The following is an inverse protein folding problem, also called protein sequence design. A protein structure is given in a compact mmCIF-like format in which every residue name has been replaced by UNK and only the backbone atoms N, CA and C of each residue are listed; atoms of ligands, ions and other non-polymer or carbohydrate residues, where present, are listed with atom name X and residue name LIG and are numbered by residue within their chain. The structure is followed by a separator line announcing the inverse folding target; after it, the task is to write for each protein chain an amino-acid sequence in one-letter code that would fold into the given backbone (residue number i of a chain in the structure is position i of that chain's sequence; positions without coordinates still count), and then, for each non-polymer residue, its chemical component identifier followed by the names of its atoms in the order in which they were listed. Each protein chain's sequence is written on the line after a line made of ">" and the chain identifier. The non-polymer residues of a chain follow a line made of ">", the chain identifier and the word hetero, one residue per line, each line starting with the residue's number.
data_IF_342029462104
#
_entry.id   IF_342029462104
#
_cell.length_a   1.000
_cell.length_b   1.000
_cell.length_c   1.000
_cell.angle_alpha   90.00
_cell.angle_beta   90.00
_cell.angle_gamma   90.00
#
_symmetry.space_group_name_H-M   'P 1'
#
loop_
_entity.id
_entity.type
_entity.pdbx_description
1 polymer ?
#
# COMPACT_ATOMS: atom_id res chain seq x y z
N UNK A 1 23.37 -16.34 3.28
CA UNK A 1 22.94 -16.48 4.47
C UNK A 1 21.53 -17.39 4.81
N UNK A 2 21.64 -17.45 5.63
CA UNK A 2 19.81 -18.13 5.99
C UNK A 2 19.01 -16.99 6.61
N UNK A 3 17.59 -17.01 6.05
CA UNK A 3 16.84 -15.90 6.59
C UNK A 3 16.70 -16.45 7.95
N UNK A 4 16.33 -15.55 8.98
CA UNK A 4 15.76 -15.58 9.95
C UNK A 4 14.42 -16.01 10.13
N UNK A 5 13.61 -15.37 9.64
CA UNK A 5 12.36 -15.32 8.61
C UNK A 5 11.77 -15.72 7.63
N UNK A 6 11.34 -16.76 7.23
CA UNK A 6 10.92 -16.83 5.87
C UNK A 6 10.30 -16.54 5.04
N UNK A 7 10.58 -16.22 3.57
CA UNK A 7 9.83 -15.53 2.49
C UNK A 7 8.63 -15.99 2.26
N UNK A 8 6.95 -14.99 2.55
CA UNK A 8 6.01 -14.99 2.28
C UNK A 8 5.40 -16.07 3.42
N UNK A 9 5.67 -16.05 4.87
CA UNK A 9 5.58 -16.69 6.07
C UNK A 9 3.80 -15.79 6.87
N UNK A 10 3.30 -16.72 7.06
CA UNK A 10 1.80 -15.98 7.96
C UNK A 10 1.88 -16.29 9.04
N UNK A 11 3.32 -17.17 9.54
CA UNK A 11 3.41 -17.32 10.83
C UNK A 11 3.23 -16.10 12.28
N UNK A 12 3.32 -15.04 11.08
CA UNK A 12 2.52 -13.92 12.17
C UNK A 12 1.46 -13.69 12.43
N UNK A 13 -0.13 -14.00 12.00
CA UNK A 13 -1.38 -14.78 12.30
C UNK A 13 -1.88 -16.04 13.00
N UNK A 14 -1.78 -15.86 13.76
CA UNK A 14 -2.38 -17.38 14.70
C UNK A 14 -3.75 -17.41 14.82
N UNK A 15 -4.61 -18.36 15.14
CA UNK A 15 -5.47 -18.83 15.26
C UNK A 15 -6.75 -18.65 14.20
N UNK A 16 -5.99 -18.61 13.12
CA UNK A 16 -7.17 -17.92 11.47
C UNK A 16 -7.09 -19.19 10.86
N UNK A 17 -8.07 -19.52 9.95
CA UNK A 17 -7.93 -19.77 9.02
C UNK A 17 -7.65 -19.17 7.79
N UNK A 18 -6.59 -19.55 7.19
CA UNK A 18 -6.60 -18.94 5.99
C UNK A 18 -6.46 -19.27 4.88
N UNK A 19 -7.06 -18.78 3.88
CA UNK A 19 -7.83 -18.97 2.10
C UNK A 19 -7.34 -18.57 1.51
N UNK A 20 -6.47 -18.75 0.21
CA UNK A 20 -6.42 -18.24 -0.98
C UNK A 20 -7.38 -18.27 -1.91
N UNK A 21 -7.81 -17.23 -2.63
CA UNK A 21 -8.37 -17.05 -3.66
C UNK A 21 -8.30 -16.17 -4.65
N UNK A 22 -8.12 -17.18 -5.42
CA UNK A 22 -8.05 -16.45 -7.11
C UNK A 22 -9.16 -16.23 -7.97
N UNK A 23 -8.56 -15.19 -8.87
CA UNK A 23 -9.53 -14.23 -9.92
C UNK A 23 -8.98 -13.54 -10.91
N UNK A 24 -9.36 -13.67 -11.91
CA UNK A 24 -9.11 -12.86 -13.00
C UNK A 24 -9.30 -12.16 -13.28
N UNK A 25 -8.69 -10.70 -13.57
CA UNK A 25 -9.02 -9.20 -14.46
C UNK A 25 -9.37 -9.70 -15.70
N UNK A 26 -9.77 -8.29 -16.12
CA UNK A 26 -10.70 -8.26 -17.18
C UNK A 26 -9.65 -8.06 -18.90
N UNK A 27 -8.53 -7.60 -18.25
CA UNK A 27 -7.01 -7.56 -19.05
C UNK A 27 -6.29 -8.91 -19.11
N UNK A 28 -7.09 -10.18 -18.13
CA UNK A 28 -6.51 -11.63 -18.31
C UNK A 28 -5.15 -11.97 -17.51
N UNK A 29 -5.18 -11.18 -16.43
CA UNK A 29 -4.11 -11.60 -15.40
C UNK A 29 -5.10 -12.66 -14.25
N UNK A 30 -4.14 -13.28 -13.70
CA UNK A 30 -4.18 -14.14 -12.52
C UNK A 30 -4.11 -13.37 -11.17
N UNK A 31 -4.62 -12.89 -10.15
CA UNK A 31 -4.21 -12.31 -9.15
C UNK A 31 -5.00 -13.18 -7.90
N UNK A 32 -4.48 -12.85 -6.64
CA UNK A 32 -4.79 -13.55 -5.71
C UNK A 32 -5.38 -12.59 -4.13
N UNK A 33 -5.83 -13.54 -3.40
CA UNK A 33 -6.46 -12.71 -1.90
C UNK A 33 -5.70 -13.46 -0.74
N UNK A 34 -5.70 -13.52 0.47
CA UNK A 34 -5.46 -14.02 1.52
C UNK A 34 -6.74 -13.89 2.44
N UNK A 35 -7.75 -14.59 2.80
CA UNK A 35 -8.33 -14.63 3.42
C UNK A 35 -8.21 -14.92 4.73
N UNK A 36 -8.21 -14.07 5.92
CA UNK A 36 -8.06 -14.24 6.98
C UNK A 36 -9.22 -14.79 8.18
N UNK A 37 -9.62 -15.80 8.31
CA UNK A 37 -10.90 -15.59 9.39
C UNK A 37 -10.79 -16.69 10.64
N UNK A 38 -11.45 -15.85 11.42
CA UNK A 38 -11.33 -16.32 12.92
C UNK A 38 -12.76 -17.08 13.20
N UNK A 39 -12.94 -18.33 13.76
CA UNK A 39 -14.50 -18.40 14.30
C UNK A 39 -15.16 -19.22 13.38
N UNK A 40 -16.01 -20.24 14.09
CA UNK A 40 -17.08 -20.67 12.75
C UNK A 40 -18.57 -19.99 12.66
N UNK A 41 -18.39 -18.86 13.02
CA UNK A 41 -19.63 -18.26 13.11
C UNK A 41 -20.05 -17.52 11.95
N UNK A 42 -21.13 -16.96 11.18
CA UNK A 42 -21.27 -15.85 10.05
C UNK A 42 -19.90 -14.61 10.26
N UNK A 43 -19.64 -14.24 9.38
CA UNK A 43 -18.39 -13.53 9.33
C UNK A 43 -19.39 -11.82 9.36
N UNK A 44 -19.12 -10.80 10.35
CA UNK A 44 -19.55 -9.81 10.29
C UNK A 44 -19.01 -8.95 9.18
N UNK A 45 -19.28 -7.96 9.68
CA UNK A 45 -18.35 -6.76 8.26
C UNK A 45 -17.39 -7.34 7.96
N UNK A 46 -16.80 -7.03 6.96
CA UNK A 46 -15.21 -7.45 6.53
C UNK A 46 -14.25 -6.07 6.15
N UNK A 47 -12.88 -6.93 6.27
CA UNK A 47 -11.86 -5.70 5.87
C UNK A 47 -10.96 -6.21 5.00
N UNK A 48 -10.82 -5.40 3.93
CA UNK A 48 -9.93 -5.41 2.68
C UNK A 48 -8.40 -4.65 2.96
N UNK A 49 -7.25 -5.10 2.61
CA UNK A 49 -5.97 -4.51 3.12
C UNK A 49 -5.32 -4.14 1.75
N UNK A 50 -5.23 -3.26 1.23
CA UNK A 50 -4.45 -3.44 0.04
C UNK A 50 -3.01 -2.31 0.18
N UNK A 51 -1.62 -3.40 -0.16
CA UNK A 51 -0.59 -3.02 0.41
C UNK A 51 -0.13 -1.85 -1.18
N UNK A 52 1.23 -1.52 -0.81
CA UNK A 52 1.97 -0.48 -1.68
C UNK A 52 2.57 -1.06 -2.89
N UNK A 53 3.43 -0.26 -3.76
CA UNK A 53 3.87 -0.77 -4.92
C UNK A 53 5.06 -1.43 -4.54
N UNK A 54 5.09 -2.18 -5.20
CA UNK A 54 5.84 -3.82 -5.62
C UNK A 54 5.81 -4.44 -3.68
N UNK A 55 5.52 -4.37 -2.87
CA UNK A 55 5.17 -5.30 -1.46
C UNK A 55 3.86 -6.08 -1.83
N UNK A 56 3.59 -6.58 -0.58
CA UNK A 56 2.53 -8.01 -0.86
C UNK A 56 1.61 -7.48 1.05
N UNK A 57 0.53 -8.69 0.64
CA UNK A 57 0.21 -9.06 2.50
C UNK A 57 1.12 -9.65 3.14
N UNK A 58 2.58 -9.72 2.61
CA UNK A 58 3.58 -9.94 3.41
C UNK A 58 3.45 -8.91 4.62
N UNK A 59 3.34 -7.69 4.13
CA UNK A 59 3.49 -6.21 4.79
C UNK A 59 2.38 -6.31 6.47
N UNK A 60 1.26 -6.92 6.08
CA UNK A 60 0.79 -6.56 7.20
C UNK A 60 0.00 -8.10 7.77
N UNK A 61 1.27 -8.93 7.66
CA UNK A 61 0.99 -10.16 8.56
C UNK A 61 2.90 -10.14 9.59
N UNK A 62 3.53 -9.53 9.40
CA UNK A 62 5.01 -9.59 9.93
C UNK A 62 5.01 -10.14 11.49
N UNK A 63 5.68 -11.41 11.58
CA UNK A 63 5.71 -11.73 13.00
C UNK A 63 6.47 -11.58 13.79
N UNK A 64 7.37 -10.44 13.54
CA UNK A 64 7.80 -9.53 14.46
C UNK A 64 7.60 -8.53 15.57
N UNK A 65 6.32 -8.14 15.08
CA UNK A 65 5.45 -7.32 15.66
C UNK A 65 3.93 -7.51 16.19
N UNK A 66 3.16 -6.68 16.66
CA UNK A 66 1.82 -7.20 16.63
C UNK A 66 1.25 -6.78 15.39
N UNK A 67 1.04 -7.24 13.76
CA UNK A 67 0.65 -6.91 13.03
C UNK A 67 -0.77 -6.81 12.81
N UNK A 68 -1.22 -5.69 11.59
CA UNK A 68 -2.55 -5.42 11.27
C UNK A 68 -3.85 -6.40 11.13
N UNK A 69 -3.01 -7.46 10.53
CA UNK A 69 -4.38 -8.23 10.53
C UNK A 69 -4.97 -9.23 12.02
N UNK A 70 -3.72 -9.18 12.47
CA UNK A 70 -3.73 -10.01 14.11
C UNK A 70 -4.88 -8.63 14.95
N UNK A 71 -4.18 -7.91 14.88
CA UNK A 71 -5.16 -6.72 15.62
C UNK A 71 -6.43 -6.98 14.74
N UNK A 72 -7.02 -7.26 13.90
CA UNK A 72 -8.07 -6.43 13.13
C UNK A 72 -9.10 -7.61 13.90
N UNK A 73 -8.30 -8.91 14.06
CA UNK A 73 -9.17 -10.21 14.31
C UNK A 73 -9.38 -10.29 15.60
N UNK A 74 -8.06 -9.67 16.76
CA UNK A 74 -8.51 -9.34 17.78
C UNK A 74 -9.47 -8.65 18.34
N UNK A 75 -9.48 -7.61 17.46
CA UNK A 75 -10.74 -6.58 17.84
C UNK A 75 -12.13 -7.10 17.04
N UNK A 76 -12.40 -8.05 16.82
CA UNK A 76 -13.83 -8.44 16.47
C UNK A 76 -14.23 -8.37 14.76
N UNK A 77 -12.81 -8.09 14.00
CA UNK A 77 -13.00 -7.97 12.61
C UNK A 77 -12.46 -9.39 12.04
N UNK A 78 -13.45 -10.46 12.10
CA UNK A 78 -13.45 -11.94 11.90
C UNK A 78 -13.31 -12.53 10.29
N UNK A 79 -13.06 -11.63 9.71
CA UNK A 79 -12.78 -11.98 8.33
C UNK A 79 -12.25 -10.77 7.50
N UNK A 80 -10.78 -10.86 7.26
CA UNK A 80 -9.78 -9.91 7.36
C UNK A 80 -9.16 -10.51 5.67
N UNK A 81 -9.12 -10.01 4.12
CA UNK A 81 -8.64 -10.42 3.29
C UNK A 81 -7.64 -9.05 3.08
N UNK A 82 -6.58 -9.31 2.33
CA UNK A 82 -5.49 -9.02 1.76
C UNK A 82 -5.31 -9.30 0.84
N UNK A 83 -5.53 -8.38 -0.37
CA UNK A 83 -5.23 -8.47 -1.81
C UNK A 83 -3.68 -8.35 -2.34
N UNK A 84 -3.32 -9.47 -3.21
CA UNK A 84 -1.95 -9.16 -3.54
C UNK A 84 -2.62 -8.69 -5.27
N UNK A 85 -2.19 -7.83 -5.38
CA UNK A 85 -2.82 -6.87 -6.61
C UNK A 85 -1.69 -7.23 -8.22
N UNK A 86 -1.77 -6.77 -9.18
CA UNK A 86 -0.60 -6.96 -10.05
C UNK A 86 0.92 -6.55 -10.01
N UNK A 87 0.81 -5.57 -8.59
CA UNK A 87 2.06 -4.79 -8.52
C UNK A 87 2.76 -5.61 -7.29
N UNK A 88 1.92 -6.83 -6.77
CA UNK A 88 2.59 -7.85 -5.49
C UNK A 88 3.86 -8.25 -5.76
N UNK A 89 4.98 -8.60 -4.71
CA UNK A 89 6.10 -9.15 -4.98
C UNK A 89 5.33 -11.07 -5.43
N UNK A 90 4.64 -11.08 -5.05
CA UNK A 90 3.97 -12.20 -5.09
C UNK A 90 3.84 -13.18 -6.58
N UNK A 91 3.47 -11.37 -6.81
CA UNK A 91 3.21 -11.87 -8.80
C UNK A 91 3.95 -11.39 -9.67
N UNK A 92 5.58 -11.83 -9.13
CA UNK A 92 7.18 -11.56 -9.75
C UNK A 92 6.88 -11.51 -11.12
N UNK A 93 6.03 -12.47 -12.06
CA UNK A 93 5.99 -12.55 -13.09
C UNK A 93 5.20 -11.26 -14.11
N UNK A 94 4.36 -10.79 -13.53
CA UNK A 94 3.92 -9.15 -13.80
C UNK A 94 4.87 -8.21 -13.65
N UNK A 95 5.99 -8.29 -12.86
CA UNK A 95 6.35 -7.03 -12.83
C UNK A 95 7.84 -6.94 -13.65
N UNK A 96 8.01 -8.10 -14.29
CA UNK A 96 9.09 -8.12 -15.43
C UNK A 96 8.91 -8.02 -16.99
N UNK A 97 7.76 -8.40 -17.38
CA UNK A 97 7.24 -8.66 -18.66
C UNK A 97 6.64 -7.53 -19.31
N UNK A 98 5.42 -7.02 -18.25
CA UNK A 98 4.42 -6.05 -18.94
C UNK A 98 4.45 -4.59 -18.34
N UNK A 99 4.20 -3.44 -19.04
CA UNK A 99 4.27 -2.02 -18.54
C UNK A 99 2.92 -1.62 -17.66
N UNK A 100 2.59 -2.23 -17.06
CA UNK A 100 1.12 -2.10 -16.39
C UNK A 100 1.84 -0.03 -15.63
N UNK A 101 0.58 0.57 -15.59
CA UNK A 101 0.57 1.85 -15.01
C UNK A 101 -0.86 1.79 -13.86
N UNK A 102 -0.89 2.96 -12.91
CA UNK A 102 -1.96 2.80 -12.06
C UNK A 102 -3.01 3.17 -12.47
N UNK A 103 -3.33 3.12 -14.14
CA UNK A 103 -4.97 2.98 -14.50
C UNK A 103 -5.14 1.79 -14.96
N UNK A 104 -4.32 0.34 -15.13
CA UNK A 104 -4.48 -0.34 -15.14
C UNK A 104 -5.16 -1.30 -13.84
N UNK A 105 -4.48 -0.74 -12.80
CA UNK A 105 -4.83 -1.23 -11.46
C UNK A 105 -6.24 -0.69 -11.02
N UNK A 106 -6.27 0.61 -11.37
CA UNK A 106 -7.48 1.23 -10.64
C UNK A 106 -8.58 0.65 -11.62
N UNK A 107 -8.52 0.36 -13.15
CA UNK A 107 -9.41 -0.29 -13.91
C UNK A 107 -9.96 -1.71 -13.69
N UNK A 108 -9.03 -2.56 -13.72
CA UNK A 108 -9.00 -4.54 -13.64
C UNK A 108 -8.41 -5.02 -12.52
N UNK A 109 -7.79 -4.36 -11.42
CA UNK A 109 -7.64 -5.26 -10.45
C UNK A 109 -8.85 -5.40 -9.45
N UNK A 110 -9.17 -4.27 -8.43
CA UNK A 110 -10.47 -3.83 -7.77
C UNK A 110 -11.44 -4.65 -8.21
N UNK A 111 -12.28 -4.17 -9.64
CA UNK A 111 -13.07 -4.54 -9.53
C UNK A 111 -13.47 -6.02 -9.89
N UNK A 112 -12.68 -7.02 -9.90
CA UNK A 112 -12.92 -7.98 -9.78
C UNK A 112 -12.54 -9.12 -8.41
N UNK A 113 -11.63 -8.23 -7.68
CA UNK A 113 -11.21 -8.48 -6.60
C UNK A 113 -12.69 -8.46 -5.60
N UNK A 114 -12.97 -7.17 -5.54
CA UNK A 114 -14.40 -7.05 -4.85
C UNK A 114 -15.90 -7.69 -5.47
N UNK A 115 -15.59 -8.40 -6.10
CA UNK A 115 -16.54 -9.32 -7.02
C UNK A 115 -16.36 -10.54 -6.35
N UNK A 116 -15.03 -11.13 -6.29
CA UNK A 116 -15.13 -12.52 -5.83
C UNK A 116 -14.74 -12.04 -4.00
N UNK A 117 -14.24 -10.83 -3.26
CA UNK A 117 -15.06 -11.29 -2.21
C UNK A 117 -16.77 -11.24 -1.55
N UNK A 118 -17.53 -10.90 -2.88
CA UNK A 118 -18.99 -10.61 -2.93
C UNK A 118 -19.34 -11.87 -2.99
N UNK A 119 -18.77 -12.91 -3.36
CA UNK A 119 -19.30 -14.31 -3.55
C UNK A 119 -19.33 -14.87 -2.42
N UNK A 120 -18.64 -14.48 -1.76
CA UNK A 120 -18.12 -15.25 -0.48
C UNK A 120 -18.80 -14.71 0.78
N UNK A 121 -18.77 -13.44 1.11
CA UNK A 121 -19.71 -12.49 2.26
C UNK A 121 -20.86 -11.90 1.71
N UNK A 122 -21.54 -12.08 0.51
CA UNK A 122 -22.39 -11.50 0.03
C UNK A 122 -22.71 -9.76 0.22
N UNK A 123 -23.68 -9.50 0.97
CA UNK A 123 -24.11 -7.89 0.87
C UNK A 123 -23.38 -7.29 1.81
N UNK A 124 -22.52 -8.07 3.01
CA UNK A 124 -21.81 -7.48 4.10
C UNK A 124 -20.86 -6.41 4.10
N UNK A 125 -20.90 -5.07 4.82
CA UNK A 125 -20.28 -3.90 4.71
C UNK A 125 -18.45 -4.46 4.40
N UNK A 126 -18.13 -3.94 3.69
CA UNK A 126 -16.26 -3.61 3.69
C UNK A 126 -16.00 -2.65 3.60
N UNK A 127 -14.89 -2.78 5.02
CA UNK A 127 -14.32 -1.38 4.84
C UNK A 127 -12.87 -1.59 4.46
N UNK A 128 -12.22 -0.38 3.73
CA UNK A 128 -10.78 -0.88 3.22
C UNK A 128 -9.37 -0.25 3.59
N UNK A 129 -8.53 -0.55 3.84
CA UNK A 129 -7.10 -0.10 3.77
C UNK A 129 -6.36 -0.25 2.89
N UNK A 130 -5.67 0.97 2.69
CA UNK A 130 -5.06 0.59 1.48
C UNK A 130 -3.82 1.47 2.08
N UNK A 131 -2.36 1.29 1.21
CA UNK A 131 -1.45 2.27 1.37
C UNK A 131 -0.64 2.38 0.16
N UNK A 132 0.21 3.69 -0.08
CA UNK A 132 1.14 3.88 -0.92
C UNK A 132 0.46 4.19 -2.28
N UNK A 133 0.71 3.50 -3.25
CA UNK A 133 0.20 3.49 -4.58
C UNK A 133 -1.14 2.41 -4.90
N UNK A 134 -0.84 1.41 -3.94
CA UNK A 134 -2.12 1.01 -3.87
C UNK A 134 -3.79 1.86 -3.27
N UNK A 135 -3.20 2.69 -2.61
CA UNK A 135 -4.23 3.55 -1.94
C UNK A 135 -4.17 4.79 -2.93
N UNK A 136 -3.35 5.10 -3.62
CA UNK A 136 -4.06 6.18 -4.79
C UNK A 136 -4.64 5.38 -6.11
N UNK A 137 -3.96 3.99 -6.56
CA UNK A 137 -4.86 3.63 -7.42
C UNK A 137 -6.82 2.82 -7.25
N UNK A 138 -6.74 2.71 -5.73
CA UNK A 138 -8.08 2.27 -5.36
C UNK A 138 -8.58 3.66 -4.87
N UNK A 139 -8.46 4.59 -4.54
CA UNK A 139 -9.07 5.96 -4.90
C UNK A 139 -9.19 6.31 -5.68
N UNK A 140 -8.35 6.33 -6.57
CA UNK A 140 -8.77 6.55 -8.37
C UNK A 140 -9.87 5.60 -8.79
N UNK A 141 -9.68 4.40 -8.54
CA UNK A 141 -10.79 3.38 -9.03
C UNK A 141 -12.39 4.04 -8.49
N UNK A 142 -12.44 4.25 -7.10
CA UNK A 142 -13.58 4.92 -6.45
C UNK A 142 -14.05 6.48 -6.87
N UNK A 143 -12.99 7.39 -7.12
CA UNK A 143 -13.47 8.53 -7.59
C UNK A 143 -13.73 8.60 -9.03
N UNK A 144 -13.45 7.62 -9.97
CA UNK A 144 -13.54 7.40 -11.27
C UNK A 144 -15.08 6.71 -11.42
N UNK A 145 -15.43 6.00 -10.34
CA UNK A 145 -17.05 4.89 -10.02
C UNK A 145 -16.60 3.62 -10.90
N UNK A 146 -15.33 3.51 -11.25
CA UNK A 146 -15.34 2.33 -11.47
C UNK A 146 -15.51 1.26 -10.35
N UNK A 147 -15.29 1.25 -8.96
CA UNK A 147 -15.64 0.61 -8.21
C UNK A 147 -16.92 1.19 -7.05
N UNK A 148 -17.50 0.37 -6.44
CA UNK A 148 -18.53 1.18 -5.50
C UNK A 148 -18.56 0.06 -3.99
N UNK A 149 -19.66 0.44 -3.47
CA UNK A 149 -20.36 -0.33 -2.37
C UNK A 149 -19.30 -1.06 -1.15
N UNK A 150 -18.43 0.15 -1.17
CA UNK A 150 -17.85 0.12 0.15
C UNK A 150 -18.01 0.86 0.82
N UNK A 151 -17.87 0.56 2.57
CA UNK A 151 -18.76 1.42 3.48
C UNK A 151 -17.68 2.31 4.09
N UNK A 152 -16.37 2.22 4.38
CA UNK A 152 -15.04 3.02 4.28
C UNK A 152 -14.10 2.95 3.63
N UNK A 153 -12.68 3.65 3.38
CA UNK A 153 -12.04 4.20 3.43
C UNK A 153 -11.11 4.06 4.06
N UNK A 154 -9.84 3.83 4.01
CA UNK A 154 -8.50 4.45 5.05
C UNK A 154 -7.37 4.51 4.26
N UNK A 155 -7.10 5.72 3.39
CA UNK A 155 -6.07 5.44 2.45
C UNK A 155 -5.21 6.56 3.07
N UNK A 156 -3.82 5.63 3.42
CA UNK A 156 -2.53 5.98 3.79
C UNK A 156 -1.27 6.54 2.90
N UNK A 157 -0.58 8.01 2.94
CA UNK A 157 0.65 8.07 2.55
C UNK A 157 0.17 8.88 1.19
N UNK A 158 -0.60 8.65 0.01
CA UNK A 158 -0.60 9.15 -0.81
C UNK A 158 -2.42 8.94 -1.62
N UNK A 159 -3.19 9.61 -1.82
CA UNK A 159 -4.33 9.73 -2.88
C UNK A 159 -4.46 10.11 -4.20
N UNK A 160 -5.09 11.15 -4.45
CA UNK A 160 -5.52 11.74 -5.46
C UNK A 160 -4.56 13.11 -6.05
N UNK A 161 -3.56 13.29 -4.83
CA UNK A 161 -3.16 14.38 -4.98
C UNK A 161 -1.59 14.61 -4.79
N UNK A 162 -0.87 13.21 -5.24
CA UNK A 162 0.34 12.98 -5.41
C UNK A 162 1.61 13.66 -5.18
N UNK A 163 2.57 14.30 -4.36
CA UNK A 163 3.25 15.62 -4.02
C UNK A 163 4.73 14.46 -3.76
N UNK A 164 5.66 15.23 -3.75
CA UNK A 164 6.98 14.87 -3.55
C UNK A 164 7.87 15.46 -3.34
N UNK A 165 9.15 15.04 -2.13
CA UNK A 165 10.11 16.20 -2.20
C UNK A 165 10.61 16.75 -3.79
N UNK A 166 11.38 18.06 -3.39
CA UNK A 166 11.92 18.86 -4.95
C UNK A 166 12.94 18.06 -5.12
N UNK A 167 13.92 16.89 -4.76
CA UNK A 167 14.69 15.89 -5.42
C UNK A 167 13.79 15.08 -5.86
N UNK A 168 13.32 14.63 -5.44
CA UNK A 168 12.33 13.73 -6.19
C UNK A 168 11.78 13.99 -7.29
N UNK A 169 11.21 14.75 -7.51
CA UNK A 169 10.69 15.47 -8.61
C UNK A 169 11.79 15.82 -9.35
N UNK A 170 12.98 16.08 -9.26
CA UNK A 170 14.41 16.04 -10.30
C UNK A 170 14.54 14.33 -11.38
N UNK A 171 14.47 13.51 -9.39
CA UNK A 171 14.53 11.89 -9.95
C UNK A 171 14.03 11.54 -10.68
N UNK A 172 12.66 11.87 -10.36
CA UNK A 172 11.05 11.29 -11.31
C UNK A 172 11.04 11.90 -12.82
N UNK A 173 11.90 12.57 -13.06
CA UNK A 173 11.53 13.45 -14.29
C UNK A 173 12.82 12.60 -15.36
N UNK A 174 13.95 12.66 -14.88
CA UNK A 174 15.15 12.09 -15.56
C UNK A 174 15.56 10.50 -15.22
N UNK A 175 15.75 9.87 -14.07
CA UNK A 175 16.15 8.53 -13.48
C UNK A 175 15.26 7.36 -14.27
N UNK A 176 13.51 7.47 -14.42
CA UNK A 176 13.00 6.71 -15.71
C UNK A 176 13.98 6.15 -16.85
N UNK A 177 14.39 7.18 -17.27
CA UNK A 177 14.94 7.54 -18.88
C UNK A 177 16.44 6.83 -18.76
N UNK A 178 17.10 7.60 -17.51
CA UNK A 178 18.80 7.05 -17.23
C UNK A 178 19.07 5.72 -17.11
N UNK A 179 17.99 5.54 -16.33
CA UNK A 179 18.17 3.82 -15.61
C UNK A 179 17.60 2.93 -16.89
N UNK A 180 17.01 2.73 -17.44
CA UNK A 180 16.38 2.22 -18.88
C UNK A 180 17.10 1.99 -19.70
N UNK A 181 17.33 3.58 -20.08
CA UNK A 181 18.03 3.73 -21.87
C UNK A 181 19.71 3.63 -21.61
N UNK A 182 19.48 4.65 -20.46
CA UNK A 182 21.45 4.40 -20.53
C UNK A 182 22.46 3.37 -19.53
N UNK A 183 21.48 2.94 -18.40
CA UNK A 183 22.05 1.91 -17.67
C UNK A 183 21.65 0.70 -18.15
N UNK A 184 20.58 0.62 -18.89
CA UNK A 184 20.26 -0.77 -19.60
C UNK A 184 19.27 -1.34 -18.34
N UNK A 185 18.72 -0.91 -17.45
CA UNK A 185 17.46 -1.69 -16.74
C UNK A 185 16.63 -1.38 -16.39
N UNK A 186 15.86 -2.57 -17.14
CA UNK A 186 14.52 -2.02 -17.84
C UNK A 186 13.40 -1.91 -16.15
N UNK A 187 14.22 -1.90 -14.58
CA UNK A 187 13.30 -2.46 -13.48
C UNK A 187 14.94 -1.91 -12.12
N UNK A 188 14.54 -1.28 -11.46
CA UNK A 188 15.12 -1.93 -10.04
C UNK A 188 14.06 -2.64 -8.92
N UNK A 189 15.55 -3.19 -8.32
CA UNK A 189 15.49 -4.60 -7.51
C UNK A 189 16.17 -3.96 -6.44
N UNK A 190 15.65 -3.90 -4.85
CA UNK A 190 16.09 -3.49 -3.89
C UNK A 190 16.87 -4.52 -3.53
N UNK A 191 16.71 -6.18 -3.96
CA UNK A 191 17.25 -7.21 -3.17
C UNK A 191 18.66 -7.16 -4.26
N UNK A 192 19.15 -6.48 -5.28
CA UNK A 192 20.37 -6.68 -5.89
C UNK A 192 21.89 -7.07 -5.55
N UNK A 193 21.94 -6.72 -3.88
CA UNK A 193 23.18 -6.75 -3.02
C UNK A 193 22.70 -7.97 -2.49
N UNK A 194 22.02 -9.03 -3.00
CA UNK A 194 21.82 -10.48 -2.65
C UNK A 194 22.18 -11.56 -4.18
N UNK A 195 22.66 -11.25 -5.03
CA UNK A 195 22.38 -11.22 -6.27
C UNK A 195 23.62 -12.36 -6.01
N UNK A 196 23.73 -13.78 -6.42
CA UNK A 196 24.32 -14.36 -6.48
C UNK A 196 25.57 -13.75 -7.63
N UNK A 197 27.49 -14.31 -7.45
CA UNK A 197 28.22 -13.15 -7.84
C UNK A 197 28.58 -11.93 -8.30
N UNK A 198 28.85 -11.42 -9.06
CA UNK A 198 29.66 -10.40 -9.68
C UNK A 198 28.30 -9.41 -10.80
N UNK A 199 26.83 -9.54 -9.95
CA UNK A 199 26.36 -8.84 -10.90
C UNK A 199 26.38 -7.53 -11.72
N UNK A 200 25.69 -6.68 -12.57
CA UNK A 200 25.42 -5.67 -12.92
C UNK A 200 24.94 -4.75 -11.93
N UNK A 201 23.95 -5.18 -11.85
CA UNK A 201 22.79 -4.90 -10.32
C UNK A 201 23.44 -5.00 -8.83
N UNK A 202 24.29 -5.82 -8.37
CA UNK A 202 24.94 -6.07 -7.18
C UNK A 202 25.80 -4.90 -7.32
N UNK A 203 26.74 -4.56 -8.74
CA UNK A 203 27.82 -3.49 -8.43
C UNK A 203 27.09 -2.41 -8.18
N UNK A 204 25.67 -2.24 -8.72
CA UNK A 204 25.32 -0.52 -8.83
C UNK A 204 24.89 -0.49 -7.24
N UNK A 205 23.49 -1.67 -6.64
CA UNK A 205 23.57 -1.37 -5.22
C UNK A 205 25.18 -1.02 -4.06
N UNK A 206 25.96 -1.88 -4.24
CA UNK A 206 27.26 -1.16 -3.88
C UNK A 206 27.76 0.10 -3.87
N UNK A 207 27.40 0.48 -4.72
CA UNK A 207 27.54 2.13 -5.41
C UNK A 207 26.89 2.94 -4.58
N UNK A 208 25.50 2.64 -4.67
CA UNK A 208 24.48 3.48 -3.87
C UNK A 208 24.95 3.26 -2.48
N UNK A 209 25.28 2.00 -1.61
CA UNK A 209 25.68 1.95 -0.35
C UNK A 209 26.55 2.52 -0.36
N UNK A 210 27.92 2.95 -0.70
CA UNK A 210 28.78 4.05 0.05
C UNK A 210 28.23 5.23 -0.39
N UNK A 211 27.22 5.95 -0.51
CA UNK A 211 26.52 7.27 -0.27
C UNK A 211 25.26 7.30 0.49
N UNK A 212 25.15 6.05 1.04
CA UNK A 212 24.96 5.84 2.19
C UNK A 212 25.04 5.59 3.71
N UNK A 213 25.13 5.97 4.89
CA UNK A 213 26.11 6.42 5.79
C UNK A 213 24.79 6.52 7.03
N UNK A 214 23.27 6.02 6.69
CA UNK A 214 22.10 5.98 7.93
C UNK A 214 22.35 4.51 8.51
N UNK A 215 22.93 3.59 7.76
CA UNK A 215 22.87 1.81 8.00
C UNK A 215 23.87 1.39 7.77
N UNK A 216 23.86 -0.37 7.78
CA UNK A 216 24.64 -1.04 6.89
C UNK A 216 23.65 -2.07 5.79
N UNK A 217 22.43 -1.75 5.89
CA UNK A 217 20.99 -2.71 5.30
C UNK A 217 21.10 -2.16 3.77
N UNK A 218 22.04 -2.93 3.06
CA UNK A 218 22.33 -2.36 1.10
C UNK A 218 20.75 -2.34 0.66
N UNK A 219 19.80 -3.33 1.00
CA UNK A 219 18.40 -3.15 0.96
C UNK A 219 17.52 -1.85 1.19
N UNK A 220 17.71 -1.33 2.50
CA UNK A 220 17.51 -0.23 2.88
C UNK A 220 18.52 0.71 2.00
N UNK A 221 19.22 1.12 1.76
CA UNK A 221 19.51 2.40 0.65
C UNK A 221 19.33 2.64 -0.81
N UNK A 222 19.02 0.91 -1.23
CA UNK A 222 18.22 0.64 -2.68
C UNK A 222 17.11 1.40 -2.57
N UNK A 223 16.19 0.72 -1.43
CA UNK A 223 14.89 1.20 -1.31
C UNK A 223 14.95 2.87 -0.98
N UNK A 224 15.93 3.70 -0.27
CA UNK A 224 15.74 4.78 -0.59
C UNK A 224 16.05 6.00 -1.71
N UNK A 225 17.51 5.45 -2.41
CA UNK A 225 17.03 5.49 -3.69
C UNK A 225 15.77 5.94 -4.18
N UNK A 226 14.90 4.47 -4.51
CA UNK A 226 14.21 4.05 -5.64
C UNK A 226 13.06 5.12 -4.62
N UNK A 227 12.81 5.28 -3.78
CA UNK A 227 10.96 6.29 -2.89
C UNK A 227 12.03 7.42 -2.37
N UNK A 228 11.26 8.44 -2.94
CA UNK A 228 11.48 9.83 -1.54
C UNK A 228 13.09 10.41 -1.78
N UNK A 229 13.07 11.26 -0.67
CA UNK A 229 14.36 11.78 -0.91
C UNK A 229 14.92 11.94 0.92
N UNK A 230 15.77 11.71 1.21
CA UNK A 230 16.65 11.34 2.22
C UNK A 230 17.04 10.27 3.14
N UNK A 231 17.92 10.08 4.03
CA UNK A 231 18.50 8.83 4.96
C UNK A 231 17.81 8.90 6.51
N UNK A 232 17.01 7.45 5.92
CA UNK A 232 16.25 6.76 5.00
C UNK A 232 14.99 7.63 4.36
N UNK A 233 14.95 7.22 3.19
CA UNK A 233 13.39 8.12 2.73
C UNK A 233 12.01 7.29 3.04
N UNK A 234 12.22 5.69 3.57
CA UNK A 234 10.89 4.72 3.16
C UNK A 234 10.34 4.99 4.50
N UNK A 235 10.96 4.75 5.53
CA UNK A 235 10.52 4.85 6.92
C UNK A 235 11.91 5.35 7.75
N UNK A 236 11.15 5.78 9.23
CA UNK A 236 12.12 5.74 10.30
C UNK A 236 12.80 4.69 11.08
N UNK A 237 13.83 4.91 10.87
CA UNK A 237 14.88 3.82 11.63
C UNK A 237 13.84 3.23 13.23
N UNK A 238 13.91 4.64 13.68
CA UNK A 238 13.41 4.46 15.53
C UNK A 238 12.23 3.84 15.46
N UNK A 239 11.08 3.83 14.51
CA UNK A 239 9.88 3.23 14.70
C UNK A 239 10.00 1.54 14.63
N UNK A 240 11.07 1.41 13.96
CA UNK A 240 11.60 -0.29 13.50
C UNK A 240 12.33 -1.09 14.30
N UNK A 241 11.87 -2.34 14.42
CA UNK A 241 13.04 -3.55 15.33
C UNK A 241 13.42 -3.55 14.13
N UNK A 242 15.24 -4.29 14.97
CA UNK A 242 15.88 -4.07 13.94
C UNK A 242 15.62 -5.55 12.98
N UNK A 243 15.39 -6.40 13.51
CA UNK A 243 14.89 -7.39 12.49
C UNK A 243 14.09 -6.92 11.46
N UNK A 244 13.13 -6.37 11.75
CA UNK A 244 12.20 -5.66 10.52
C UNK A 244 13.32 -5.03 9.80
N UNK A 245 14.35 -4.05 10.17
CA UNK A 245 14.77 -3.23 9.08
C UNK A 245 15.67 -4.34 8.16
N UNK A 246 16.47 -4.92 8.92
CA UNK A 246 17.56 -6.48 8.03
C UNK A 246 16.53 -6.64 7.09
N UNK A 247 15.03 -7.35 7.11
CA UNK A 247 14.48 -7.85 6.29
C UNK A 247 13.82 -6.89 5.39
N UNK A 248 13.74 -5.75 5.50
CA UNK A 248 12.70 -4.62 4.88
C UNK A 248 12.78 -4.88 3.25
N UNK A 249 13.85 -5.41 2.52
CA UNK A 249 14.53 -5.57 1.18
C UNK A 249 13.25 -6.82 0.93
N UNK A 250 13.29 -7.81 1.67
CA UNK A 250 12.04 -8.93 1.60
C UNK A 250 10.97 -8.86 1.13
N UNK A 251 10.18 -7.68 1.67
CA UNK A 251 8.71 -7.05 1.59
C UNK A 251 8.80 -6.13 0.31
N UNK A 252 9.98 -5.90 -0.93
CA UNK A 252 9.23 -5.49 -1.76
C UNK A 252 10.22 -6.47 -3.13
N UNK A 253 9.47 -6.15 -4.19
CA UNK A 253 10.31 -6.70 -5.41
C UNK A 253 10.52 -5.84 -6.86
N UNK A 254 10.93 -6.10 -7.79
CA UNK A 254 11.24 -5.70 -8.81
C UNK A 254 10.22 -4.26 -9.35
N UNK A 255 10.78 -2.77 -9.57
CA UNK A 255 9.58 -2.29 -10.11
C UNK A 255 10.17 -1.66 -11.69
N UNK A 256 8.77 -1.55 -12.01
CA UNK A 256 9.10 -1.31 -13.41
C UNK A 256 8.96 0.30 -13.82
N UNK A 257 10.02 0.51 -14.29
CA UNK A 257 10.09 2.21 -14.78
C UNK A 257 8.47 3.10 -15.07
N UNK A 258 7.89 2.20 -15.71
CA UNK A 258 6.30 2.71 -16.42
C UNK A 258 5.76 3.45 -14.76
N UNK A 259 5.50 3.02 -13.91
CA UNK A 259 4.85 3.53 -12.35
C UNK A 259 5.96 4.43 -12.10
N UNK A 260 7.34 4.80 -12.31
CA UNK A 260 7.84 5.73 -11.80
C UNK A 260 7.07 6.95 -13.01
N UNK A 261 7.18 6.83 -14.47
CA UNK A 261 6.40 7.61 -15.07
C UNK A 261 5.43 8.26 -15.32
N UNK A 262 4.36 7.37 -14.72
CA UNK A 262 2.98 7.86 -14.28
C UNK A 262 2.96 8.62 -13.01
N UNK A 263 3.73 7.99 -11.89
CA UNK A 263 4.19 9.46 -10.95
C UNK A 263 4.75 10.49 -11.19
N UNK A 264 5.89 10.40 -11.88
CA UNK A 264 6.51 11.88 -12.42
C UNK A 264 5.23 12.27 -13.08
N UNK A 265 4.49 11.81 -13.93
CA UNK A 265 2.92 12.51 -14.51
C UNK A 265 1.85 13.28 -13.92
N UNK A 266 1.64 12.40 -12.74
CA UNK A 266 0.73 12.50 -11.93
C UNK A 266 0.91 13.85 -10.67
N UNK A 267 2.73 14.06 -10.63
CA UNK A 267 3.33 14.93 -9.58
C UNK A 267 3.16 16.47 -10.36
N UNK A 268 3.61 16.28 -12.40
CA UNK A 268 3.69 17.15 -12.60
C UNK A 268 2.52 18.09 -12.76
N UNK A 269 0.69 17.28 -13.01
CA UNK A 269 -0.10 17.58 -13.18
C UNK A 269 -0.60 18.53 -12.17
N UNK A 270 -0.33 17.77 -10.65
CA UNK A 270 -0.24 18.35 -9.57
C UNK A 270 -2.02 17.19 -8.80
N UNK A 271 -2.06 15.89 -9.44
CA UNK A 271 -2.91 15.65 -9.13
C UNK A 271 -2.80 14.10 -10.12
N UNK A 272 -3.93 13.13 -9.38
CA UNK A 272 -4.27 12.09 -10.47
C UNK A 272 -4.81 12.20 -11.83
N UNK A 273 -3.97 11.78 -12.80
CA UNK A 273 -4.46 11.78 -14.12
C UNK A 273 -3.97 10.60 -14.66
N UNK A 274 -4.66 10.31 -15.56
CA UNK A 274 -4.63 8.92 -16.83
C UNK A 274 -2.96 9.49 -17.32
N UNK A 275 -2.57 7.99 -17.38
CA UNK A 275 -0.98 7.91 -17.97
C UNK A 275 -1.18 8.33 -19.70
N UNK A 276 -2.09 7.79 -20.36
CA UNK A 276 -2.42 7.91 -21.38
C UNK A 276 -3.65 8.57 -22.06
N UNK A 277 -4.06 9.19 -22.45
CA UNK A 277 -5.52 9.20 -24.02
C UNK A 277 -5.72 8.51 -24.45
N UNK A 278 -6.22 7.04 -24.22
CA UNK A 278 -6.20 6.09 -25.01
C UNK A 278 -8.08 5.56 -24.95
N UNK A 279 -8.39 4.98 -26.15
CA UNK A 279 -10.19 4.44 -26.03
C UNK A 279 -10.31 3.87 -24.79
N UNK A 280 -8.88 2.70 -24.43
CA UNK A 280 -8.88 1.70 -23.12
C UNK A 280 -9.10 2.26 -21.61
N UNK A 281 -8.80 3.40 -21.42
CA UNK A 281 -8.85 4.64 -20.15
C UNK A 281 -9.85 5.29 -20.17
N UNK A 282 -11.10 5.58 -21.31
CA UNK A 282 -12.24 6.18 -21.27
C UNK A 282 -13.00 6.34 -20.11
N UNK A 283 -13.26 5.18 -19.36
CA UNK A 283 -13.85 4.78 -17.75
C UNK A 283 -13.23 5.47 -16.59
N UNK A 284 -11.62 6.88 -16.86
CA UNK A 284 -11.12 7.55 -16.38
C UNK A 284 -11.53 8.26 -16.34
N UNK A 285 -11.16 9.28 -15.35
CA UNK A 285 -11.30 10.94 -15.50
C UNK A 285 -9.99 11.92 -15.81
N UNK A 286 -10.00 12.38 -16.57
CA UNK A 286 -8.88 13.43 -16.34
C UNK A 286 -8.77 14.38 -14.94
N UNK A 287 -9.69 14.44 -14.65
CA UNK A 287 -9.95 15.24 -13.28
C UNK A 287 -10.78 14.50 -12.01
N UNK A 288 -10.15 13.90 -11.20
CA UNK A 288 -10.91 12.79 -9.89
C UNK A 288 -11.83 13.62 -9.14
N UNK A 289 -11.31 14.86 -9.50
CA UNK A 289 -12.33 15.39 -8.07
C UNK A 289 -13.64 15.78 -8.61
N UNK A 290 -13.82 15.72 -9.96
CA UNK A 290 -14.71 15.75 -10.56
C UNK A 290 -16.49 15.39 -10.01
N UNK A 291 -16.28 14.03 -9.80
CA UNK A 291 -17.13 13.19 -9.01
C UNK A 291 -16.84 13.25 -7.65
N UNK A 292 -16.31 14.02 -6.78
CA UNK A 292 -16.16 14.14 -5.37
C UNK A 292 -17.76 14.43 -4.59
N UNK A 293 -18.30 15.12 -5.61
CA UNK A 293 -19.55 15.36 -4.56
C UNK A 293 -20.77 13.99 -4.74
N UNK A 294 -20.67 13.26 -5.61
CA UNK A 294 -21.26 11.83 -5.94
C UNK A 294 -20.58 11.04 -5.37
N UNK A 295 -19.77 10.62 -4.28
CA UNK A 295 -18.89 9.68 -3.84
C UNK A 295 -19.57 9.87 -2.68
N UNK A 296 -20.20 9.05 -1.87
CA UNK A 296 -20.51 9.36 -0.97
C UNK A 296 -19.55 8.47 0.25
N UNK A 297 -18.57 7.22 0.11
CA UNK A 297 -17.70 6.55 0.62
C UNK A 297 -16.46 7.69 1.36
N UNK A 298 -16.66 7.68 3.17
CA UNK A 298 -16.03 8.41 4.08
C UNK A 298 -14.59 7.67 3.46
N UNK A 299 -13.93 8.80 3.35
CA UNK A 299 -12.20 8.47 3.65
C UNK A 299 -11.53 9.13 4.37
N UNK A 300 -10.54 8.55 5.31
CA UNK A 300 -9.68 8.89 6.12
C UNK A 300 -8.44 8.69 5.45
N UNK A 301 -8.04 9.70 5.31
CA UNK A 301 -6.59 10.40 4.55
C UNK A 301 -5.35 10.75 5.65
N UNK A 302 -4.31 9.67 5.50
CA UNK A 302 -3.60 9.55 6.99
C UNK A 302 -2.38 9.63 6.30
N UNK A 303 -1.20 9.88 6.81
CA UNK A 303 -0.07 10.01 6.58
C UNK A 303 1.20 10.36 7.83
N UNK A 304 2.37 10.02 7.83
CA UNK A 304 3.11 10.04 9.14
C UNK A 304 3.83 11.54 8.62
N UNK A 305 4.45 12.41 9.70
CA UNK A 305 4.47 13.73 9.38
C UNK A 305 5.66 13.75 8.87
N UNK A 306 6.73 12.46 8.97
CA UNK A 306 8.45 12.63 8.27
C UNK A 306 8.17 11.56 6.96
N UNK A 307 7.14 11.97 6.14
CA UNK A 307 6.46 10.87 5.59
C UNK A 307 7.63 11.90 3.97
N UNK A 308 8.98 11.00 3.71
CA UNK A 308 10.02 11.72 2.31
C UNK A 308 9.57 11.05 0.73
N UNK A 309 8.28 10.14 1.06
CA UNK A 309 8.22 10.06 -0.47
C UNK A 309 7.31 10.58 -1.08
N UNK A 310 5.74 10.31 -0.21
CA UNK A 310 5.03 11.32 -0.71
C UNK A 310 4.47 12.36 0.27
N UNK A 311 4.99 13.56 0.77
CA UNK A 311 5.07 14.78 1.56
C UNK A 311 3.73 14.98 2.41
N UNK A 312 2.93 15.99 1.54
CA UNK A 312 1.94 16.14 2.51
C UNK A 312 0.61 16.31 1.19
N UNK A 313 0.69 15.20 0.91
CA UNK A 313 -0.09 14.48 -0.65
C UNK A 313 -1.10 14.39 0.38
N UNK A 314 -1.62 13.37 1.09
CA UNK A 314 -3.07 13.58 1.87
C UNK A 314 -3.54 15.04 2.60
N UNK A 315 -2.64 15.44 3.06
CA UNK A 315 -3.21 17.14 3.65
C UNK A 315 -3.94 17.41 2.36
N UNK A 316 -2.77 17.67 1.18
CA UNK A 316 -3.91 18.65 0.02
C UNK A 316 -4.76 18.00 0.01
N UNK A 317 -5.03 16.97 -0.70
CA UNK A 317 -6.26 15.59 -1.04
C UNK A 317 -7.29 16.02 -0.02
N UNK A 318 -6.96 16.01 1.25
CA UNK A 318 -8.16 16.67 2.44
C UNK A 318 -8.98 17.99 2.26
N UNK A 319 -7.76 18.65 2.07
CA UNK A 319 -8.11 20.16 2.10
C UNK A 319 -8.58 20.35 0.89
N UNK A 320 -8.76 19.79 -0.33
CA UNK A 320 -9.87 19.92 -1.87
C UNK A 320 -10.93 19.43 -1.20
N UNK A 321 -10.67 18.07 -1.30
CA UNK A 321 -12.56 17.60 -0.83
C UNK A 321 -13.10 18.26 0.40
N UNK A 322 -12.57 18.73 1.64
CA UNK A 322 -13.32 19.34 1.91
C UNK A 322 -13.82 20.83 2.03
N UNK A 323 -13.42 21.34 0.46
CA UNK A 323 -13.51 22.73 -0.07
C UNK A 323 -15.19 22.27 -0.76
N UNK A 324 -15.06 20.87 -0.93
CA UNK A 324 -16.42 20.35 -2.05
C UNK A 324 -17.32 19.60 -1.60
N UNK A 325 -16.61 19.07 -0.37
CA UNK A 325 -17.68 18.23 0.73
C UNK A 325 -17.55 18.16 2.00
N UNK A 326 -17.64 19.26 2.66
CA UNK A 326 -17.47 19.50 3.95
C UNK A 326 -17.61 18.26 4.89
N UNK A 327 -16.93 18.19 5.73
CA UNK A 327 -17.35 17.11 6.40
C UNK A 327 -17.71 15.43 6.32
N UNK A 328 -17.30 15.47 5.29
CA UNK A 328 -17.47 14.21 4.79
C UNK A 328 -16.16 12.94 4.77
N UNK A 329 -15.10 13.13 4.87
CA UNK A 329 -13.98 13.22 4.85
C UNK A 329 -12.66 13.84 5.84
N UNK A 330 -12.07 12.87 7.21
CA UNK A 330 -10.92 12.72 8.01
C UNK A 330 -9.80 12.63 7.55
N UNK A 331 -8.84 13.34 8.25
CA UNK A 331 -7.29 13.34 8.36
C UNK A 331 -6.84 13.16 9.32
N UNK A 332 -5.77 12.58 9.21
CA UNK A 332 -4.77 12.43 10.78
C UNK A 332 -3.22 12.22 10.27
N UNK A 333 -2.26 13.36 10.82
CA UNK A 333 -1.16 12.92 10.72
C UNK A 333 -0.18 12.40 12.10
N UNK A 334 -0.17 11.49 11.24
CA UNK A 334 1.17 10.76 12.86
C UNK A 334 2.51 11.16 12.67
N UNK A 335 2.64 11.78 13.99
CA UNK A 335 3.91 13.13 14.32
C UNK A 335 5.12 12.11 14.24
N UNK A 336 5.64 11.08 14.22
CA UNK A 336 6.98 10.21 14.36
C UNK A 336 7.00 9.42 13.30
N UNK A 337 5.70 9.00 12.92
CA UNK A 337 6.18 8.28 11.32
C UNK A 337 6.61 8.75 9.95
N UNK A 338 7.34 7.93 8.81
CA UNK A 338 7.33 8.38 7.70
C UNK A 338 6.34 7.94 7.12
N UNK A 339 7.20 7.47 5.75
CA UNK A 339 5.81 6.52 4.83
C UNK A 339 5.35 5.03 4.99
N UNK A 340 6.18 3.75 5.56
CA UNK A 340 5.98 2.93 5.31
C UNK A 340 5.80 2.25 6.82
N UNK A 341 6.26 2.68 7.71
CA UNK A 341 6.43 2.36 9.59
C UNK A 341 5.34 2.24 9.84
N UNK A 342 3.93 3.04 9.58
CA UNK A 342 2.36 3.14 10.25
C UNK A 342 2.23 1.60 10.09
N UNK A 343 2.42 0.78 9.45
CA UNK A 343 2.10 -0.19 9.18
C UNK A 343 3.22 -1.85 9.64
N UNK A 344 4.52 -1.28 9.65
CA UNK A 344 5.53 -2.33 9.81
C UNK A 344 6.52 -1.49 10.98
N UNK A 345 6.54 -0.52 12.26
CA UNK A 345 6.82 -0.50 13.06
C UNK A 345 6.20 -0.82 14.91
N UNK A 346 7.58 -0.87 15.09
CA UNK A 346 7.32 -1.85 16.54
C UNK A 346 5.86 -1.60 17.46
N UNK A 347 5.28 0.07 17.31
CA UNK A 347 4.43 0.15 18.28
C UNK A 347 3.17 0.87 17.70
N UNK A 348 2.91 -0.20 16.61
CA UNK A 348 1.84 0.27 15.41
C UNK A 348 0.64 0.13 16.25
N UNK A 349 0.30 -1.21 16.93
CA UNK A 349 -0.91 -1.50 17.50
C UNK A 349 -1.21 -0.32 18.67
N UNK A 350 -0.07 0.48 18.94
CA UNK A 350 -0.36 1.64 20.27
C UNK A 350 -0.46 2.93 19.46
N UNK A 351 0.13 3.24 18.63
CA UNK A 351 0.52 4.70 18.23
C UNK A 351 -0.53 5.07 16.67
N UNK A 352 -1.00 3.32 15.79
CA UNK A 352 -1.84 3.71 15.08
C UNK A 352 -2.68 3.10 14.56
N UNK A 353 -2.98 1.53 15.13
CA UNK A 353 -3.87 0.95 14.27
C UNK A 353 -5.50 1.50 15.05
N UNK A 354 -5.06 2.04 17.13
CA UNK A 354 -6.73 2.33 17.08
C UNK A 354 -7.56 3.07 16.69
N UNK A 355 -6.38 4.31 15.92
CA UNK A 355 -7.13 5.43 14.77
C UNK A 355 -8.00 5.19 13.57
N UNK A 356 -6.95 3.55 13.22
CA UNK A 356 -7.71 2.78 11.97
C UNK A 356 -9.32 2.28 12.56
N UNK A 357 -8.67 1.56 13.48
CA UNK A 357 -9.92 0.59 14.53
C UNK A 357 -11.36 1.97 14.15
N UNK A 358 -10.82 3.06 15.34
CA UNK A 358 -11.89 3.81 15.66
C UNK A 358 -12.84 4.37 14.24
N UNK A 359 -11.85 4.73 12.97
CA UNK A 359 -12.44 5.37 11.75
C UNK A 359 -13.43 3.84 11.53
N UNK A 360 -12.99 2.97 11.35
CA UNK A 360 -13.73 2.00 10.58
C UNK A 360 -15.23 1.63 11.64
N UNK A 361 -14.71 1.51 12.52
CA UNK A 361 -16.00 1.47 14.04
C UNK A 361 -17.08 2.55 13.90
N UNK A 362 -16.60 3.69 13.35
CA UNK A 362 -17.57 5.09 13.42
C UNK A 362 -18.55 5.13 11.93
N UNK A 363 -17.82 3.86 11.60
CA UNK A 363 -18.79 3.52 9.84
C UNK A 363 -19.38 2.33 9.27
N UNK A 364 -19.36 1.53 10.75
CA UNK A 364 -19.69 0.28 11.04
C UNK A 364 -21.82 0.48 10.40
N UNK A 365 -22.26 -0.48 9.64
CA UNK A 365 -23.30 -0.54 9.65
C UNK A 365 -24.53 -1.87 10.58
N UNK A 366 -23.98 -2.53 10.92
CA UNK A 366 -24.13 -3.58 11.79
C UNK A 366 -23.94 -2.77 13.19
N UNK A 367 -24.86 -3.64 13.61
CA UNK A 367 -25.39 -3.17 15.81
C UNK A 367 -23.97 -3.79 16.28
N UNK A 368 -23.27 -3.54 16.88
CA UNK A 368 -21.76 -4.12 17.61
C UNK A 368 -22.34 -5.18 18.46
N UNK A 369 -22.08 -6.22 18.34
CA UNK A 369 -21.73 -7.54 18.96
C UNK A 369 -20.60 -6.87 19.67
N UNK A 370 -21.43 -6.79 21.49
CA UNK A 370 -20.52 -6.53 22.29
C UNK A 370 -19.56 -7.45 22.44
N UNK A 371 -18.59 -7.37 21.88
CA UNK A 371 -17.34 -8.36 22.58
C UNK A 371 -16.30 -7.74 23.84
N UNK A 372 -16.91 -8.08 24.84
CA UNK A 372 -15.61 -7.16 26.45
C UNK A 372 -14.52 -7.02 25.80
N UNK A 373 -14.02 -6.11 25.62
CA UNK A 373 -12.49 -5.48 25.72
C UNK A 373 -12.09 -6.62 27.06
N UNK A 374 -11.07 -7.59 26.50
CA UNK A 374 -10.11 -8.12 27.25
C UNK A 374 -9.32 -7.04 27.92
N UNK A 375 -9.52 -6.66 28.76
CA UNK A 375 -8.39 -5.56 29.76
C UNK A 375 -7.28 -6.34 29.48
N UNK A 376 -6.06 -5.79 29.00
CA UNK A 376 -4.99 -6.48 29.20
C UNK A 376 -3.98 -5.80 30.22
N UNK A 377 -4.72 -6.82 31.83
CA UNK A 377 -3.66 -6.69 32.88
C UNK A 377 -2.39 -5.75 32.27
N UNK A 378 -2.05 -4.86 32.87
CA UNK A 378 -0.68 -4.76 33.43
C UNK A 378 -0.05 -5.19 34.42
N UNK A 379 0.89 -6.35 34.53
CA UNK A 379 1.46 -6.87 36.06
C UNK A 379 3.31 -7.02 34.92
#
# INVERSE_FOLDING_TARGET
>A
MKREIPLFTLDGVKDADVTTHWFWTEDGLGLSMLRFRRGAGEAGEAVLIIHGLTTSTDMFVMPEHYNLVSYLLDNGYTDVWCLDFRMSNRHSYNLFKHRYTMDDVALYDYPPALEEMRRHIGDKPIHVICHCLGANSFVMSLFAKVIDGVSSVIANSVALTPRVPKWSKVKLSMAPGAVEYLLGFPYLNPRWSEDPGLTRGKMFSRMISKFHPECDVPACHMLSLMWGTGWPALYSHSNLADVTHRRGGDLYGATSMNYYRHVSKMVKAGGAVKYADTPEYDRLPNDYFRYAREIETPVLFMTGANNRVFTDSNVICHERLQRIVPGRHELHVFPRYGHQDPFMGDRVDRDVFPRLLDFIEKHRKDEPQRFDRVATGAA
#
